data_IF_729847414795
#
_entry.id   IF_729847414795
#
_cell.length_a   1.000
_cell.length_b   1.000
_cell.length_c   1.000
_cell.angle_alpha   90.00
_cell.angle_beta   90.00
_cell.angle_gamma   90.00
#
_symmetry.space_group_name_H-M   'P 1'
#
loop_
_entity.id
_entity.type
_entity.pdbx_description
1 polymer ?
#
# COMPACT_ATOMS: atom_id res chain seq x y z
N UNK A 1 5.82 -3.61 -11.94
CA UNK A 1 4.76 -3.75 -11.43
C UNK A 1 4.40 -5.41 -10.28
N UNK A 2 3.84 -5.13 -9.62
CA UNK A 2 3.99 -6.11 -8.74
C UNK A 2 2.14 -7.10 -8.91
N UNK A 3 2.08 -8.29 -8.92
CA UNK A 3 0.31 -8.58 -8.29
C UNK A 3 1.07 -10.45 -7.89
N UNK A 4 -0.12 -11.03 -7.76
CA UNK A 4 -0.03 -12.15 -7.17
C UNK A 4 -0.61 -12.98 -7.55
N UNK A 5 -0.64 -13.71 -8.66
CA UNK A 5 -0.95 -14.84 -9.48
C UNK A 5 -1.76 -15.98 -8.36
N UNK A 6 -1.32 -16.30 -7.52
CA UNK A 6 -1.84 -17.32 -6.70
C UNK A 6 -3.33 -17.43 -6.30
N UNK A 7 -3.94 -18.65 -5.89
CA UNK A 7 -5.35 -18.63 -5.64
C UNK A 7 -5.36 -18.48 -4.24
N UNK A 8 -6.40 -18.39 -3.54
CA UNK A 8 -7.24 -18.12 -2.27
C UNK A 8 -6.41 -19.00 -1.29
N UNK A 9 -6.17 -19.83 -1.56
CA UNK A 9 -6.14 -21.07 -0.61
C UNK A 9 -4.30 -21.69 -1.07
N UNK A 10 -3.59 -20.98 -1.94
CA UNK A 10 -3.03 -21.30 -1.96
C UNK A 10 -1.75 -21.17 -1.23
N UNK A 11 -1.74 -20.66 0.09
CA UNK A 11 -0.93 -19.81 1.52
C UNK A 11 0.39 -18.90 0.81
N UNK A 12 0.15 -18.52 0.32
CA UNK A 12 1.50 -17.30 -0.31
C UNK A 12 1.24 -16.31 0.13
N UNK A 13 2.62 -15.17 0.23
CA UNK A 13 2.64 -13.96 1.20
C UNK A 13 2.59 -12.93 0.46
N UNK A 14 2.20 -13.20 -0.95
CA UNK A 14 1.88 -12.01 -1.46
C UNK A 14 0.57 -11.71 -1.63
N UNK A 15 -0.33 -12.24 -1.14
CA UNK A 15 -2.10 -11.44 -1.93
C UNK A 15 -2.17 -11.08 -0.20
N UNK A 16 -2.49 -9.87 -0.69
CA UNK A 16 -3.40 -8.94 0.26
C UNK A 16 -4.48 -9.57 1.01
N UNK A 17 -4.47 -9.71 2.35
CA UNK A 17 -3.93 -8.70 3.28
C UNK A 17 -2.42 -8.73 3.46
N UNK A 18 -1.86 -9.87 2.92
CA UNK A 18 -0.55 -10.16 3.43
C UNK A 18 0.38 -8.94 3.07
N UNK A 19 1.32 -8.76 3.90
CA UNK A 19 2.83 -7.30 3.09
C UNK A 19 3.59 -8.14 2.29
N UNK A 20 3.56 -9.53 1.72
CA UNK A 20 4.66 -9.66 1.16
C UNK A 20 5.01 -8.62 -0.16
N UNK A 21 4.02 -8.39 -1.09
CA UNK A 21 4.33 -7.32 -2.54
C UNK A 21 4.93 -6.19 -1.95
N UNK A 22 4.93 -5.60 -0.88
CA UNK A 22 4.80 -4.38 -0.54
C UNK A 22 6.64 -4.71 0.25
N UNK A 23 7.16 -5.82 1.01
CA UNK A 23 8.19 -6.14 1.16
C UNK A 23 8.96 -6.45 -0.15
N UNK A 24 8.66 -6.97 -0.88
CA UNK A 24 9.47 -6.93 -1.82
C UNK A 24 9.41 -5.69 -3.20
N UNK A 25 8.33 -4.78 -2.86
CA UNK A 25 8.88 -3.76 -3.50
C UNK A 25 9.87 -2.90 -2.14
N UNK A 26 9.92 -2.95 -1.34
CA UNK A 26 11.39 -2.32 -0.16
C UNK A 26 12.50 -3.12 -0.66
N UNK A 27 12.63 -4.04 -0.63
CA UNK A 27 13.47 -4.73 -1.04
C UNK A 27 14.18 -4.31 -2.81
N UNK A 28 13.33 -4.07 -3.88
CA UNK A 28 13.30 -3.84 -4.57
C UNK A 28 14.38 -2.40 -5.31
N UNK A 29 13.47 -1.50 -4.56
CA UNK A 29 13.51 0.07 -4.84
C UNK A 29 14.49 0.81 -3.17
N UNK A 30 14.60 -0.16 -2.54
CA UNK A 30 15.31 0.56 -0.85
C UNK A 30 13.94 1.82 -0.57
N UNK A 31 13.29 0.98 -0.16
CA UNK A 31 12.11 1.94 0.26
C UNK A 31 11.92 1.75 1.52
N UNK A 32 11.78 3.30 2.41
CA UNK A 32 11.55 2.92 3.87
C UNK A 32 9.80 3.13 3.97
N UNK A 33 9.26 1.78 4.16
CA UNK A 33 7.78 1.93 4.40
C UNK A 33 7.40 3.09 5.57
N UNK A 34 8.09 2.99 6.12
CA UNK A 34 7.17 3.84 7.08
C UNK A 34 7.03 5.24 6.67
N UNK A 35 7.94 5.58 6.00
CA UNK A 35 7.46 6.74 5.77
C UNK A 35 7.10 6.49 3.99
N UNK A 36 6.48 5.73 3.33
CA UNK A 36 5.99 5.67 1.84
C UNK A 36 4.68 5.12 2.12
N UNK A 37 3.52 6.04 1.52
CA UNK A 37 2.33 5.94 1.44
C UNK A 37 1.99 5.16 0.35
N UNK A 38 0.78 3.90 1.51
CA UNK A 38 -0.11 2.75 0.34
C UNK A 38 -1.21 3.54 0.27
N UNK A 39 -1.57 3.73 -1.17
CA UNK A 39 -3.03 4.16 -1.53
C UNK A 39 -4.05 2.48 -1.60
N UNK A 40 -4.97 2.48 -1.58
CA UNK A 40 -5.82 1.74 -2.04
C UNK A 40 -7.52 1.82 -1.29
N UNK A 41 -8.31 1.04 -2.49
CA UNK A 41 -9.61 1.20 -2.02
C UNK A 41 -10.41 -0.08 -2.03
N UNK A 42 -9.61 -1.31 -1.59
CA UNK A 42 -9.96 -1.99 -0.68
C UNK A 42 -9.50 -2.24 1.18
N UNK A 43 -10.15 -2.91 1.67
CA UNK A 43 -10.07 -2.85 3.26
C UNK A 43 -8.30 -3.67 3.43
N UNK A 44 -8.31 -5.04 2.62
CA UNK A 44 -7.61 -5.74 2.33
C UNK A 44 -5.97 -4.64 1.94
N UNK A 45 -6.08 -3.85 1.33
CA UNK A 45 -4.85 -2.61 1.14
C UNK A 45 -4.85 -2.21 2.48
N UNK A 46 -5.70 -1.59 3.80
CA UNK A 46 -5.47 -1.57 4.88
C UNK A 46 -4.44 -1.95 5.62
N UNK A 47 -5.18 -3.56 5.13
CA UNK A 47 -4.68 -4.38 6.50
C UNK A 47 -2.92 -5.08 5.74
N UNK A 48 -2.37 -4.43 4.37
CA UNK A 48 -1.77 -4.70 4.51
C UNK A 48 -0.51 -4.35 4.59
N UNK A 49 -0.89 -2.81 4.19
CA UNK A 49 0.15 -2.07 4.40
C UNK A 49 0.04 -1.93 6.09
N UNK A 50 -0.88 -2.22 6.99
CA UNK A 50 -0.32 -1.73 8.26
C UNK A 50 0.09 -2.95 8.90
N UNK A 51 0.26 -4.76 8.48
CA UNK A 51 1.13 -5.55 8.33
C UNK A 51 2.82 -4.80 8.23
N UNK A 52 2.68 -3.92 6.93
CA UNK A 52 3.88 -3.58 6.21
C UNK A 52 4.63 -2.64 7.07
N UNK A 53 3.92 -2.01 8.59
CA UNK A 53 4.37 -0.57 9.15
C UNK A 53 4.25 0.84 8.12
N UNK A 54 3.37 0.41 6.83
CA UNK A 54 3.27 1.45 6.09
C UNK A 54 2.13 2.31 6.01
N UNK A 55 1.95 4.03 6.09
CA UNK A 55 0.80 4.61 6.01
C UNK A 55 -0.20 4.65 5.21
N UNK A 56 -1.05 4.17 5.40
CA UNK A 56 -2.19 3.51 4.32
C UNK A 56 -3.27 5.30 4.42
N UNK A 57 -3.91 5.35 3.17
CA UNK A 57 -5.31 6.18 2.84
C UNK A 57 -5.84 5.48 1.65
N UNK A 58 -7.37 5.21 2.40
CA UNK A 58 -8.57 4.77 1.42
C UNK A 58 -9.01 5.83 0.44
N UNK A 59 -8.93 5.21 -0.88
CA UNK A 59 -9.36 5.75 -1.78
C UNK A 59 -10.62 5.57 -2.12
N UNK A 60 -12.06 6.50 -1.89
CA UNK A 60 -13.02 6.10 -2.17
C UNK A 60 -13.92 7.14 -2.77
N UNK A 61 -15.16 7.24 -3.01
CA UNK A 61 -15.79 8.13 -4.20
C UNK A 61 -16.11 9.04 -3.12
N UNK A 62 -16.33 9.19 -2.19
CA UNK A 62 -16.46 10.89 -1.25
C UNK A 62 -14.54 10.97 -0.56
N UNK A 63 -13.45 10.59 -1.37
CA UNK A 63 -12.51 10.78 -1.07
C UNK A 63 -11.38 10.37 -1.79
N UNK A 64 -11.59 10.98 -3.22
CA UNK A 64 -10.94 10.66 -4.14
C UNK A 64 -9.41 11.13 -3.96
N UNK A 65 -8.53 10.15 -4.86
CA UNK A 65 -6.66 9.77 -4.83
C UNK A 65 -6.23 11.37 -5.27
N UNK A 66 -7.27 12.37 -5.71
CA UNK A 66 -6.67 13.69 -5.85
C UNK A 66 -6.57 14.09 -4.48
N UNK A 67 -8.14 14.27 -3.42
CA UNK A 67 -7.79 14.82 -2.64
C UNK A 67 -6.91 14.33 -1.66
N UNK A 68 -5.99 13.11 -1.83
CA UNK A 68 -5.27 12.54 -0.81
C UNK A 68 -4.15 13.10 -1.17
N UNK A 69 -3.71 13.31 -2.59
CA UNK A 69 -2.55 13.47 -2.70
C UNK A 69 -1.84 14.58 -2.91
N UNK A 70 -2.80 15.45 -3.48
CA UNK A 70 -2.32 17.01 -3.56
C UNK A 70 -1.95 17.43 -1.50
N UNK A 71 -2.49 17.45 -1.09
CA UNK A 71 -2.11 17.83 0.17
C UNK A 71 -1.35 17.06 0.59
N UNK A 72 -0.99 15.50 0.51
CA UNK A 72 0.23 14.98 0.83
C UNK A 72 1.45 15.18 0.30
N UNK A 73 1.89 15.44 -0.72
CA UNK A 73 3.00 16.30 -1.36
C UNK A 73 3.08 17.76 -1.10
N UNK A 74 2.21 18.64 -0.75
CA UNK A 74 2.50 19.74 -0.03
C UNK A 74 2.71 19.93 1.12
N UNK A 75 2.61 18.57 2.10
CA UNK A 75 3.34 18.38 3.55
C UNK A 75 4.48 18.24 3.03
N UNK A 76 5.10 17.15 2.21
CA UNK A 76 6.38 16.78 1.84
C UNK A 76 7.49 17.49 1.22
N UNK A 77 7.20 18.88 0.73
CA UNK A 77 7.86 19.67 0.20
C UNK A 77 7.83 20.71 1.20
N UNK A 78 7.96 20.78 2.42
CA UNK A 78 7.90 21.70 3.03
C UNK A 78 9.23 21.12 4.07
#
# INVERSE_FOLDING_TARGET
>A
VYHCPHGWDDGCDCRKPKPGMLYQAQRDFHLNLSHTYFLGDDDRDGEAALAAGCPFEKVTETRPLSSIVIPLIKTIKK
#
